data_IF_109945468880
#
_entry.id   IF_109945468880
#
_cell.length_a   1.000
_cell.length_b   1.000
_cell.length_c   1.000
_cell.angle_alpha   90.00
_cell.angle_beta   90.00
_cell.angle_gamma   90.00
#
_symmetry.space_group_name_H-M   'P 1'
#
loop_
_entity.id
_entity.type
_entity.pdbx_description
1 polymer ?
#
# COMPACT_ATOMS: atom_id res chain seq x y z
N UNK A 1 12.90 15.05 -5.36
CA UNK A 1 11.98 14.63 -5.39
C UNK A 1 11.26 13.84 -5.84
N UNK A 2 10.47 12.63 -5.78
CA UNK A 2 10.25 11.62 -6.95
C UNK A 2 8.33 12.07 -6.84
N UNK A 3 8.31 11.99 -8.60
CA UNK A 3 6.59 11.63 -8.22
C UNK A 3 5.79 10.59 -8.57
N UNK A 4 7.27 9.52 -8.28
CA UNK A 4 6.94 8.36 -8.48
C UNK A 4 6.04 7.37 -7.31
N UNK A 5 5.26 6.48 -7.09
CA UNK A 5 5.47 5.34 -5.96
C UNK A 5 6.81 4.90 -5.90
N UNK A 6 7.57 4.79 -4.92
CA UNK A 6 9.00 3.68 -4.45
C UNK A 6 8.09 2.84 -3.40
N UNK A 7 9.50 1.43 -3.56
CA UNK A 7 8.89 0.27 -2.76
C UNK A 7 9.90 -0.47 -2.31
N UNK A 8 10.29 -0.22 -1.30
CA UNK A 8 11.03 -1.64 -1.04
C UNK A 8 10.42 -3.06 0.18
N UNK A 9 10.89 -3.80 -0.33
CA UNK A 9 10.56 -5.55 -0.10
C UNK A 9 12.04 -5.73 1.49
N UNK A 10 10.77 -5.44 2.62
CA UNK A 10 12.08 -5.72 3.86
C UNK A 10 11.76 -7.20 4.09
N UNK A 11 11.01 -7.81 3.98
CA UNK A 11 10.73 -9.62 4.11
C UNK A 11 9.99 -9.79 2.88
N UNK A 12 10.03 -10.71 2.05
CA UNK A 12 9.53 -11.18 0.85
C UNK A 12 8.48 -12.61 1.87
N UNK A 13 7.32 -12.64 1.61
CA UNK A 13 6.23 -13.34 1.85
C UNK A 13 6.41 -14.61 1.34
N UNK A 14 5.93 -15.43 1.63
CA UNK A 14 5.82 -17.38 1.17
C UNK A 14 4.06 -17.64 0.97
N UNK A 15 3.24 -16.96 1.57
CA UNK A 15 2.04 -17.38 2.16
C UNK A 15 1.14 -17.07 0.63
N UNK A 16 0.09 -17.00 0.72
CA UNK A 16 -1.16 -16.51 -0.52
C UNK A 16 -0.70 -15.22 -0.77
N UNK A 17 -0.78 -15.06 -2.14
CA UNK A 17 -0.66 -13.67 -2.77
C UNK A 17 -1.79 -12.84 -2.58
N UNK A 18 -1.75 -11.73 -2.58
CA UNK A 18 -2.73 -10.76 -3.09
C UNK A 18 -3.09 -10.88 -4.02
N UNK A 19 -4.57 -10.13 -4.30
CA UNK A 19 -5.54 -10.00 -6.02
C UNK A 19 -6.13 -9.32 -5.69
N UNK A 20 -6.45 -8.48 -6.95
CA UNK A 20 -7.29 -7.77 -6.55
C UNK A 20 -9.06 -7.95 -6.53
N UNK A 21 -9.47 -7.48 -5.91
CA UNK A 21 -10.84 -7.88 -5.04
C UNK A 21 -10.75 -8.73 -4.10
N UNK A 22 -10.02 -9.31 -3.31
CA UNK A 22 -9.34 -9.71 -2.09
C UNK A 22 -9.49 -8.81 -1.06
N UNK A 23 -9.97 -9.34 -0.37
CA UNK A 23 -9.98 -8.86 1.52
C UNK A 23 -8.88 -8.99 2.10
N UNK A 24 -7.58 -8.16 2.47
CA UNK A 24 -6.29 -8.42 2.97
C UNK A 24 -6.80 -7.80 4.74
N UNK A 25 -5.97 -8.54 5.30
CA UNK A 25 -5.70 -7.89 6.72
C UNK A 25 -4.34 -8.03 6.71
N UNK A 26 -3.95 -6.51 7.36
CA UNK A 26 -2.25 -6.22 7.38
C UNK A 26 -2.35 -5.10 8.91
N UNK A 27 -0.53 -5.07 8.90
CA UNK A 27 -0.65 -4.13 9.70
C UNK A 27 0.37 -2.88 9.30
N UNK A 28 0.10 -1.55 9.37
CA UNK A 28 1.17 -0.65 9.11
C UNK A 28 1.27 0.48 10.25
N UNK A 29 2.63 0.87 9.40
CA UNK A 29 2.62 2.38 10.30
C UNK A 29 2.76 3.15 9.07
N UNK A 30 1.62 4.58 9.53
CA UNK A 30 2.16 5.74 8.05
C UNK A 30 2.81 6.57 8.62
N UNK A 31 3.87 7.60 7.89
CA UNK A 31 4.52 8.52 8.20
C UNK A 31 4.28 9.68 7.64
N UNK A 32 4.44 10.65 7.89
CA UNK A 32 4.47 12.27 7.33
C UNK A 32 6.24 12.39 6.81
N UNK A 33 6.32 13.61 5.65
CA UNK A 33 7.06 13.71 5.14
C UNK A 33 8.28 14.26 6.36
N UNK A 34 8.13 14.63 7.82
CA UNK A 34 9.16 14.51 8.24
C UNK A 34 9.43 13.15 8.98
N UNK A 35 8.64 12.57 8.80
CA UNK A 35 8.75 10.89 9.84
C UNK A 35 8.36 10.43 10.84
N UNK A 36 6.98 12.07 10.92
CA UNK A 36 6.32 11.31 12.40
C UNK A 36 5.19 10.84 11.73
N UNK A 37 4.82 9.51 13.09
CA UNK A 37 4.02 8.73 12.62
C UNK A 37 2.55 9.55 12.92
N UNK A 38 1.62 9.51 11.75
CA UNK A 38 0.12 9.88 11.37
C UNK A 38 -1.00 8.91 11.88
N UNK A 39 -0.66 7.38 11.84
CA UNK A 39 -1.15 6.20 12.18
C UNK A 39 -0.56 5.25 12.39
N UNK A 40 -1.23 4.41 13.16
CA UNK A 40 -0.63 2.83 13.26
C UNK A 40 -1.34 1.67 13.31
N UNK A 41 -1.59 0.92 13.05
CA UNK A 41 -2.46 -0.25 13.31
C UNK A 41 -2.08 -0.98 15.11
N UNK A 42 -0.46 -1.07 14.84
CA UNK A 42 -0.75 -1.31 16.40
C UNK A 42 -0.59 -0.71 16.94
N UNK A 43 -0.52 0.89 17.51
CA UNK A 43 -1.51 1.41 18.00
C UNK A 43 -2.64 1.35 18.82
N UNK A 44 -3.42 0.94 17.30
CA UNK A 44 -4.86 0.90 18.08
C UNK A 44 -5.22 -0.83 18.50
N UNK A 45 -4.17 -1.84 18.76
CA UNK A 45 -4.25 -3.34 18.70
C UNK A 45 -4.72 -3.79 18.27
N UNK A 46 -4.84 -3.70 16.56
CA UNK A 46 -5.93 -4.24 15.73
C UNK A 46 -5.35 -3.94 14.44
N UNK A 47 -5.41 -5.27 13.55
CA UNK A 47 -4.96 -5.08 12.14
C UNK A 47 -6.07 -4.50 11.09
N UNK A 48 -5.55 -3.71 10.30
CA UNK A 48 -6.26 -3.12 9.48
C UNK A 48 -6.97 -4.19 8.44
N UNK A 49 -8.22 -3.94 7.74
CA UNK A 49 -9.26 -4.99 6.93
C UNK A 49 -9.58 -3.73 6.18
N UNK A 50 -9.18 -4.47 4.50
CA UNK A 50 -9.55 -3.76 3.48
C UNK A 50 -9.42 -4.60 2.11
N UNK A 51 -10.69 -4.11 1.23
CA UNK A 51 -10.70 -4.90 0.06
C UNK A 51 -9.70 -4.44 -1.03
N UNK A 52 -8.72 -5.01 -1.29
CA UNK A 52 -7.60 -4.42 -2.41
C UNK A 52 -7.91 -4.44 -3.36
N UNK A 53 -7.95 -3.48 -4.11
CA UNK A 53 -7.43 -3.20 -5.54
C UNK A 53 -8.77 -2.52 -6.34
N UNK A 54 -9.92 -1.85 -5.51
CA UNK A 54 -11.09 -1.40 -6.14
C UNK A 54 -11.72 0.21 -5.40
N UNK A 55 -10.39 0.61 -4.81
CA UNK A 55 -10.30 2.33 -4.63
C UNK A 55 -10.87 2.33 -3.37
N UNK A 56 -10.84 1.58 -2.11
CA UNK A 56 -11.40 1.51 -0.98
C UNK A 56 -10.56 2.37 -0.13
N UNK A 57 -8.71 1.89 -0.78
CA UNK A 57 -8.12 2.64 0.45
C UNK A 57 -6.79 3.69 -0.69
N UNK A 58 -6.15 4.10 -0.42
CA UNK A 58 -5.38 5.59 -1.66
C UNK A 58 -5.25 4.46 -2.41
N UNK A 59 -4.89 5.02 -3.56
CA UNK A 59 -4.62 4.53 -5.05
C UNK A 59 -2.95 3.89 -4.53
N UNK A 60 -1.94 4.43 -3.84
CA UNK A 60 -0.55 3.89 -3.36
C UNK A 60 -0.98 2.82 -2.84
N UNK A 61 -1.50 2.39 -1.74
CA UNK A 61 -2.08 1.36 -1.45
C UNK A 61 -2.27 -0.31 -2.77
N UNK A 62 -3.03 0.57 -3.39
CA UNK A 62 -3.92 -0.20 -4.42
C UNK A 62 -2.72 -1.14 -5.24
N UNK A 63 -2.19 -0.01 -5.98
CA UNK A 63 -0.98 -0.33 -6.32
C UNK A 63 0.30 -1.03 -5.81
N UNK A 64 0.79 -0.86 -4.38
CA UNK A 64 1.78 -0.79 -3.73
C UNK A 64 1.65 -2.51 -3.22
N UNK A 65 0.77 -2.75 -3.30
CA UNK A 65 0.44 -4.30 -2.33
C UNK A 65 0.25 -5.03 -3.86
N UNK A 66 -0.39 -4.93 -4.97
CA UNK A 66 -1.33 -5.82 -5.91
C UNK A 66 0.25 -5.77 -6.98
N UNK A 67 1.02 -4.82 -7.08
CA UNK A 67 1.94 -4.58 -7.96
C UNK A 67 2.12 -4.28 -9.37
N UNK A 68 3.53 -4.06 -9.43
CA UNK A 68 3.50 -3.87 -11.28
C UNK A 68 2.38 -3.88 -12.56
N UNK A 69 1.82 -4.98 -12.17
CA UNK A 69 0.64 -5.91 -13.34
C UNK A 69 -0.27 -5.05 -12.85
N UNK A 70 -1.09 -4.83 -11.78
CA UNK A 70 -2.22 -4.32 -11.66
C UNK A 70 -2.05 -2.71 -12.19
N UNK A 71 -0.69 -2.27 -11.88
CA UNK A 71 -0.63 -0.98 -11.68
C UNK A 71 -0.96 -0.42 -13.74
N UNK A 72 0.17 -1.56 -14.33
CA UNK A 72 0.01 -1.51 -15.82
C UNK A 72 -1.80 -1.74 -16.35
N UNK A 73 -2.28 -3.10 -16.05
CA UNK A 73 -3.79 -2.60 -15.93
C UNK A 73 -4.52 -1.42 -15.92
N UNK A 74 -4.33 -1.04 -14.88
CA UNK A 74 -5.12 0.25 -14.80
C UNK A 74 -4.54 1.96 -15.17
N UNK A 75 -3.52 1.70 -15.83
CA UNK A 75 -2.97 2.60 -16.86
C UNK A 75 -1.96 3.53 -15.13
N UNK A 76 -1.56 3.27 -14.54
CA UNK A 76 -0.51 4.07 -13.53
C UNK A 76 0.65 3.37 -13.86
N UNK A 77 1.50 2.21 -14.71
CA UNK A 77 2.36 1.69 -14.83
C UNK A 77 3.83 2.63 -14.74
N UNK A 78 3.03 3.75 -15.18
CA UNK A 78 4.38 5.06 -15.54
C UNK A 78 4.05 6.28 -14.22
N UNK A 79 3.64 5.77 -13.16
CA UNK A 79 3.77 6.12 -12.33
C UNK A 79 4.22 5.91 -10.48
N UNK A 80 4.73 4.62 -11.22
CA UNK A 80 5.84 3.39 -10.16
C UNK A 80 6.70 3.33 -10.81
N UNK A 81 7.90 3.87 -9.86
CA UNK A 81 9.49 3.56 -9.92
C UNK A 81 9.54 1.89 -10.11
N UNK A 82 10.34 1.68 -11.28
CA UNK A 82 10.74 0.26 -11.27
C UNK A 82 9.43 -0.46 -11.30
N UNK A 83 8.47 -0.48 -11.89
CA UNK A 83 7.41 -1.15 -12.29
C UNK A 83 7.45 -2.80 -12.25
N UNK A 84 8.48 -2.93 -13.25
CA UNK A 84 8.93 -4.65 -13.11
C UNK A 84 9.25 -5.65 -12.06
N UNK A 85 9.62 -4.59 -11.01
CA UNK A 85 10.13 -5.67 -10.15
C UNK A 85 9.26 -5.18 -8.69
N UNK A 86 8.29 -4.76 -9.04
CA UNK A 86 7.29 -4.57 -7.77
C UNK A 86 6.13 -5.48 -8.26
N UNK A 87 6.10 -6.75 -7.13
CA UNK A 87 5.78 -8.10 -7.56
C UNK A 87 4.67 -7.75 -6.46
N UNK A 88 3.18 -8.61 -6.49
CA UNK A 88 2.43 -8.68 -5.11
C UNK A 88 2.68 -9.18 -3.73
N UNK A 89 2.25 -8.51 -3.31
CA UNK A 89 2.80 -8.99 -1.55
C UNK A 89 2.14 -10.05 -1.26
N UNK A 90 2.71 -11.32 -0.84
CA UNK A 90 2.50 -12.20 -0.35
C UNK A 90 2.20 -12.29 1.48
N UNK A 91 1.62 -13.24 1.58
CA UNK A 91 1.45 -13.31 3.52
C UNK A 91 2.69 -13.82 3.82
N UNK A 92 2.72 -12.76 5.04
CA UNK A 92 4.34 -13.03 5.71
C UNK A 92 5.00 -11.92 5.56
N UNK A 93 4.75 -11.52 4.12
CA UNK A 93 5.71 -9.89 3.89
C UNK A 93 5.55 -8.81 4.39
N UNK A 94 6.78 -8.22 4.21
CA UNK A 94 7.02 -6.90 4.93
C UNK A 94 7.22 -5.72 3.62
N UNK A 95 6.69 -4.97 3.61
CA UNK A 95 7.14 -3.66 2.55
C UNK A 95 6.58 -2.35 2.77
N UNK A 96 8.10 -1.45 2.47
CA UNK A 96 7.72 -0.11 2.47
C UNK A 96 7.50 0.80 1.35
N UNK A 97 6.23 1.55 1.24
CA UNK A 97 6.27 2.01 0.09
C UNK A 97 5.86 3.84 0.38
N UNK A 98 6.69 4.58 -0.28
CA UNK A 98 6.77 5.87 -0.60
C UNK A 98 6.03 6.26 -1.22
N UNK A 99 4.57 7.25 -1.10
CA UNK A 99 4.01 7.26 -1.84
C UNK A 99 3.64 8.76 -2.07
N UNK A 100 3.93 9.11 -3.66
CA UNK A 100 3.62 10.35 -3.55
C UNK A 100 2.30 10.85 -3.27
N UNK A 101 1.76 12.09 -2.89
CA UNK A 101 1.01 12.94 -2.91
C UNK A 101 -0.14 12.47 -3.54
N UNK A 102 -0.22 12.96 -4.73
CA UNK A 102 -1.24 12.32 -6.11
C UNK A 102 -1.98 10.90 -6.40
N UNK A 103 -0.91 9.86 -5.16
CA UNK A 103 -1.09 8.32 -5.34
C UNK A 103 -1.71 8.33 -3.88
N UNK A 104 -1.88 9.70 -3.05
CA UNK A 104 -2.36 9.55 -1.64
C UNK A 104 -3.69 10.34 -1.31
N UNK A 105 -3.66 11.27 -0.86
CA UNK A 105 -4.51 12.36 -0.63
C UNK A 105 -4.75 13.60 -1.18
N UNK A 106 -3.73 13.50 -2.00
CA UNK A 106 -3.74 15.03 -2.76
C UNK A 106 -3.58 16.35 -2.07
N UNK A 107 -4.60 17.04 -2.92
CA UNK A 107 -4.49 18.74 -1.77
C UNK A 107 -5.29 18.57 -0.69
N UNK A 108 -5.81 17.46 -0.37
CA UNK A 108 -6.75 17.65 0.76
C UNK A 108 -5.61 17.51 2.43
N UNK A 109 -6.82 17.67 3.18
CA UNK A 109 -5.73 18.12 4.26
C UNK A 109 -6.83 16.88 5.29
N UNK A 110 -6.17 15.48 5.82
CA UNK A 110 -6.95 14.64 6.82
C UNK A 110 -6.40 14.47 7.13
N UNK A 111 -7.30 14.87 8.68
CA UNK A 111 -6.65 14.62 10.38
C UNK A 111 -5.21 15.26 10.20
N UNK A 112 -4.48 14.32 10.59
CA UNK A 112 -2.72 15.03 10.98
C UNK A 112 -2.04 15.03 9.50
N UNK A 113 -2.62 14.88 8.30
CA UNK A 113 -1.73 14.70 7.40
C UNK A 113 -1.92 15.70 6.43
N UNK A 114 -0.98 16.72 6.67
CA UNK A 114 -1.39 18.65 5.73
C UNK A 114 -1.49 17.99 4.03
N UNK A 115 -2.12 19.16 3.84
CA UNK A 115 -2.42 18.95 1.74
C UNK A 115 -0.93 18.47 1.34
N UNK A 116 -1.11 17.89 0.13
CA UNK A 116 0.21 17.61 -0.92
C UNK A 116 1.53 16.86 0.26
N UNK A 117 0.95 16.35 0.85
CA UNK A 117 1.96 15.19 1.34
C UNK A 117 2.46 13.93 1.02
N UNK A 118 3.49 14.22 0.85
CA UNK A 118 4.17 12.07 0.63
C UNK A 118 3.99 11.47 1.57
N UNK A 119 3.69 10.37 1.86
CA UNK A 119 3.33 9.93 2.69
C UNK A 119 4.24 8.52 3.01
N UNK A 120 4.57 7.69 4.10
CA UNK A 120 5.98 6.59 3.71
C UNK A 120 4.62 5.57 4.86
N UNK A 121 4.55 4.49 4.37
CA UNK A 121 4.14 3.18 4.74
C UNK A 121 5.04 1.88 5.05
N UNK A 122 5.33 1.44 6.44
CA UNK A 122 5.67 0.29 6.28
C UNK A 122 4.08 -0.89 6.84
N UNK A 123 4.07 -2.08 5.72
CA UNK A 123 2.90 -2.38 5.61
C UNK A 123 3.73 -3.85 5.62
N UNK A 124 2.85 -4.82 6.57
CA UNK A 124 2.47 -6.33 6.98
C UNK A 124 1.38 -7.11 6.38
N UNK A 125 1.73 -7.45 5.56
CA UNK A 125 0.81 -8.56 5.18
C UNK A 125 0.29 -9.80 5.94
N UNK A 126 -1.00 -9.97 6.75
CA UNK A 126 -1.48 -10.97 7.63
C UNK A 126 -2.47 -12.16 6.93
N UNK A 127 -2.92 -11.30 5.67
CA UNK A 127 -3.75 -12.44 5.52
C UNK A 127 -4.46 -12.08 3.80
N UNK A 128 -5.04 -12.64 3.01
CA UNK A 128 -5.69 -12.59 2.03
C UNK A 128 -6.61 -13.80 1.86
N UNK A 129 -8.29 -13.11 1.99
CA UNK A 129 -9.27 -13.57 1.42
C UNK A 129 -9.87 -13.94 -0.02
N UNK A 130 -9.52 -14.63 -0.71
CA UNK A 130 -10.41 -14.38 -1.94
C UNK A 130 -11.71 -14.64 -2.01
N UNK A 131 -12.63 -14.00 -3.33
CA UNK A 131 -13.86 -13.60 -2.94
C UNK A 131 -14.66 -15.51 -3.86
N UNK A 132 -12.88 -16.69 -4.29
CA UNK A 132 -14.12 -17.55 -4.77
C UNK A 132 -13.46 -18.40 -3.73
N UNK A 133 -13.91 -18.51 -2.47
CA UNK A 133 -13.33 -19.45 -1.47
C UNK A 133 -14.24 -20.77 -1.48
N UNK A 134 -14.13 -21.64 -2.69
CA UNK A 134 -14.62 -22.33 -2.95
C UNK A 134 -13.43 -23.49 -2.77
#
# INVERSE_FOLDING_TARGET
MTNKLQFQDLSVGTGKTAERGALITAHYTGYLPDGTVFDSSYHRGQPFEAVIGTGRVIKGWDVGVLGGEYAQKIGYQAQVENPAHLMPMQVGGKRKLIVPSHLAYGERQIGKIPPNSDLTFDIELLDVKTRDWD
#
